data_IF_065546297638
#
_entry.id   IF_065546297638
#
_cell.length_a   1.000
_cell.length_b   1.000
_cell.length_c   1.000
_cell.angle_alpha   90.00
_cell.angle_beta   90.00
_cell.angle_gamma   90.00
#
_symmetry.space_group_name_H-M   'P 1'
#
loop_
_entity.id
_entity.type
_entity.pdbx_description
1 polymer ?
#
# COMPACT_ATOMS: atom_id res chain seq x y z
N UNK A 1 6.90 -6.61 -14.68
CA UNK A 1 5.83 -7.95 -15.15
C UNK A 1 5.47 -7.66 -16.37
N UNK A 2 5.10 -6.31 -16.98
CA UNK A 2 4.65 -6.84 -18.54
C UNK A 2 5.77 -7.57 -19.36
N UNK A 3 7.07 -7.49 -18.79
CA UNK A 3 7.81 -8.24 -19.75
C UNK A 3 8.08 -9.66 -19.66
N UNK A 4 7.92 -10.20 -18.02
CA UNK A 4 7.65 -11.44 -17.96
C UNK A 4 6.80 -12.20 -18.71
N UNK A 5 5.50 -11.89 -18.82
CA UNK A 5 4.55 -11.96 -19.79
C UNK A 5 4.61 -12.02 -21.23
N UNK A 6 5.96 -11.16 -21.79
CA UNK A 6 6.12 -11.24 -23.54
C UNK A 6 7.07 -12.45 -23.57
N UNK A 7 8.38 -12.15 -22.51
CA UNK A 7 9.43 -13.06 -22.42
C UNK A 7 9.20 -14.77 -22.58
N UNK A 8 7.82 -14.93 -21.48
CA UNK A 8 7.54 -16.58 -21.25
C UNK A 8 6.55 -16.79 -22.50
N UNK A 9 5.44 -16.30 -22.67
CA UNK A 9 5.19 -16.48 -24.09
C UNK A 9 5.39 -17.34 -25.45
N UNK A 10 6.42 -17.06 -25.39
CA UNK A 10 7.33 -18.41 -26.40
C UNK A 10 7.36 -19.86 -26.09
N UNK A 11 7.37 -19.76 -24.27
CA UNK A 11 7.51 -21.10 -23.98
C UNK A 11 5.94 -21.74 -23.32
N UNK A 12 5.19 -21.19 -24.19
CA UNK A 12 3.58 -21.45 -23.69
C UNK A 12 3.31 -21.12 -22.47
N UNK A 13 3.79 -20.37 -21.64
CA UNK A 13 3.64 -20.16 -20.11
C UNK A 13 3.00 -18.98 -20.02
N UNK A 14 1.66 -18.69 -19.21
CA UNK A 14 0.71 -17.64 -19.60
C UNK A 14 1.17 -16.89 -17.91
N UNK A 15 1.30 -15.63 -17.93
CA UNK A 15 1.45 -15.22 -16.71
C UNK A 15 0.45 -13.77 -16.98
N UNK A 16 -0.49 -13.94 -15.03
CA UNK A 16 -1.57 -12.98 -14.89
C UNK A 16 -0.90 -12.36 -13.51
N UNK A 17 -1.12 -10.81 -13.36
CA UNK A 17 -0.56 -9.85 -12.21
C UNK A 17 -2.18 -9.87 -11.83
N UNK A 18 -2.08 -10.39 -10.39
CA UNK A 18 -3.08 -9.97 -9.43
C UNK A 18 -3.15 -8.30 -8.87
N UNK A 19 -3.66 -7.76 -8.65
CA UNK A 19 -3.77 -6.50 -7.99
C UNK A 19 -4.85 -6.28 -7.26
N UNK A 20 -4.59 -6.88 -5.82
CA UNK A 20 -5.34 -6.39 -5.04
C UNK A 20 -5.71 -4.89 -4.09
N UNK A 21 -6.25 -4.33 -4.19
CA UNK A 21 -6.45 -3.32 -3.10
C UNK A 21 -6.53 -3.74 -1.64
N UNK A 22 -6.77 -2.58 -0.52
CA UNK A 22 -6.28 -2.79 0.54
C UNK A 22 -7.45 -3.98 1.45
N UNK A 23 -6.81 -5.44 2.05
CA UNK A 23 -7.97 -6.07 2.56
C UNK A 23 -7.54 -6.37 3.59
N UNK A 24 -8.62 -6.70 4.80
CA UNK A 24 -8.19 -7.12 6.25
C UNK A 24 -7.53 -8.76 6.30
N UNK A 25 -5.94 -8.55 6.31
CA UNK A 25 -5.30 -9.64 6.94
C UNK A 25 -4.56 -9.57 7.69
N UNK A 26 -3.43 -10.47 8.17
CA UNK A 26 -2.32 -9.78 8.86
C UNK A 26 -1.72 -8.92 8.79
N UNK A 27 -1.54 -8.62 7.29
CA UNK A 27 -0.66 -7.98 7.16
C UNK A 27 -1.09 -5.71 7.32
N UNK A 28 -2.44 -5.50 7.82
CA UNK A 28 -3.31 -4.74 8.08
C UNK A 28 -3.73 -4.72 9.65
N UNK A 29 -3.63 -6.20 10.15
CA UNK A 29 -3.63 -6.19 11.57
C UNK A 29 -2.62 -4.82 12.33
N UNK A 30 -3.98 -4.49 13.45
CA UNK A 30 -3.21 -3.12 14.02
C UNK A 30 -1.94 -3.32 14.94
N UNK A 31 -2.05 -4.26 15.62
CA UNK A 31 -0.82 -4.45 16.54
C UNK A 31 0.01 -5.22 15.96
N UNK A 32 0.16 -5.70 14.73
CA UNK A 32 1.22 -6.12 13.59
C UNK A 32 1.90 -4.98 12.88
N UNK A 33 0.82 -4.11 12.52
CA UNK A 33 1.91 -2.60 12.03
C UNK A 33 2.33 -1.80 12.85
N UNK A 34 1.71 -1.77 14.28
CA UNK A 34 2.58 -1.62 15.39
C UNK A 34 3.84 -1.76 15.24
N UNK A 35 3.88 -3.10 15.64
CA UNK A 35 5.18 -4.18 15.77
C UNK A 35 6.52 -3.97 14.41
N UNK A 36 6.08 -3.70 13.32
CA UNK A 36 6.89 -3.66 12.31
C UNK A 36 7.26 -2.15 12.62
N UNK A 37 6.71 -0.90 12.99
CA UNK A 37 7.40 0.03 13.01
C UNK A 37 8.16 0.33 13.92
N UNK A 38 7.91 -0.35 15.15
CA UNK A 38 8.68 -0.45 15.92
C UNK A 38 10.42 -1.24 15.55
N UNK A 39 9.93 -2.08 15.37
CA UNK A 39 11.15 -3.39 14.55
C UNK A 39 12.03 -2.05 13.44
N UNK A 40 11.56 -1.61 12.93
CA UNK A 40 11.88 -0.85 11.85
C UNK A 40 12.72 0.38 12.90
N UNK A 41 12.21 1.11 13.66
CA UNK A 41 12.43 1.96 14.56
C UNK A 41 13.94 1.72 15.23
N UNK A 42 14.02 0.11 15.95
CA UNK A 42 15.08 0.12 16.57
C UNK A 42 16.36 0.15 15.87
N UNK A 43 16.38 -0.16 14.63
CA UNK A 43 17.38 -0.49 13.93
C UNK A 43 18.19 0.83 13.22
N UNK A 44 17.07 1.88 13.33
CA UNK A 44 17.72 3.33 12.55
C UNK A 44 18.83 3.58 13.94
N UNK A 45 19.71 4.74 13.17
CA UNK A 45 20.61 5.09 13.93
C UNK A 45 19.88 6.54 14.86
N UNK A 46 20.68 7.10 16.03
CA UNK A 46 20.46 8.13 16.83
C UNK A 46 20.03 9.65 15.88
N UNK A 47 20.63 9.70 14.89
CA UNK A 47 20.41 10.42 13.76
C UNK A 47 19.05 10.62 13.47
N UNK A 48 18.72 9.52 12.65
CA UNK A 48 18.12 9.24 12.05
C UNK A 48 16.47 9.26 13.07
N UNK A 49 16.48 8.46 14.08
CA UNK A 49 15.30 8.42 15.17
C UNK A 49 15.17 10.31 15.70
N UNK A 50 16.56 11.37 15.59
CA UNK A 50 16.20 12.03 16.03
C UNK A 50 15.46 13.40 15.17
N UNK A 51 15.10 12.80 13.26
CA UNK A 51 15.36 13.04 12.70
C UNK A 51 13.42 13.28 12.45
N UNK A 52 13.00 11.81 12.78
CA UNK A 52 12.02 11.33 12.74
C UNK A 52 11.24 11.85 13.92
N UNK A 53 11.97 11.74 15.26
CA UNK A 53 11.04 12.06 16.90
C UNK A 53 9.95 11.27 16.94
N UNK A 54 10.03 10.64 18.10
CA UNK A 54 8.99 9.62 18.76
C UNK A 54 7.70 9.93 18.77
N UNK A 55 7.49 11.09 18.92
CA UNK A 55 6.42 11.51 19.01
C UNK A 55 5.24 11.18 17.32
N UNK A 56 6.35 11.43 16.43
CA UNK A 56 6.15 11.24 14.66
C UNK A 56 5.92 9.79 14.13
N UNK A 57 6.88 9.37 15.21
CA UNK A 57 6.60 7.85 14.96
C UNK A 57 5.88 6.79 15.71
N UNK A 58 4.95 7.68 16.76
CA UNK A 58 4.12 7.03 17.44
C UNK A 58 2.49 7.11 16.87
N UNK A 59 2.50 8.76 16.72
CA UNK A 59 1.36 9.45 15.89
C UNK A 59 0.98 8.48 14.65
N UNK A 60 2.14 8.46 13.89
CA UNK A 60 2.16 7.49 12.49
C UNK A 60 1.68 6.43 12.49
N UNK A 61 2.52 5.55 13.51
CA UNK A 61 1.79 4.25 14.37
C UNK A 61 0.19 3.81 14.09
N UNK A 62 -0.01 4.94 15.11
CA UNK A 62 -1.63 5.19 15.21
C UNK A 62 -2.14 5.31 13.82
N UNK A 63 -2.01 6.41 13.49
CA UNK A 63 -2.70 6.74 12.09
C UNK A 63 -2.75 6.45 10.93
N UNK A 64 -1.87 5.32 10.32
CA UNK A 64 -1.17 4.13 9.97
C UNK A 64 -1.94 3.22 9.70
N UNK A 65 -2.36 2.56 10.88
CA UNK A 65 -3.07 1.56 11.57
C UNK A 65 -4.24 1.86 10.64
N UNK A 66 -5.23 2.46 11.82
CA UNK A 66 -6.37 3.12 11.62
C UNK A 66 -7.36 3.27 10.21
N UNK A 67 -5.77 4.06 9.46
CA UNK A 67 -6.30 4.40 7.68
C UNK A 67 -6.54 3.09 6.79
N UNK A 68 -5.25 2.38 7.41
CA UNK A 68 -5.74 1.09 6.31
C UNK A 68 -6.51 0.08 6.98
N UNK A 69 -6.95 -0.21 7.91
CA UNK A 69 -8.09 -0.56 8.91
C UNK A 69 -9.55 -0.44 8.25
N UNK A 70 -9.49 1.18 8.02
CA UNK A 70 -11.03 1.56 7.41
C UNK A 70 -11.23 1.18 6.27
N UNK A 71 -9.85 1.43 5.94
CA UNK A 71 -10.36 1.41 4.17
C UNK A 71 -9.95 0.03 3.71
N UNK A 72 -9.33 -0.98 4.61
CA UNK A 72 -9.59 -2.73 4.00
C UNK A 72 -11.02 -2.87 4.26
N UNK A 73 -10.88 -3.90 2.92
CA UNK A 73 -12.45 -5.32 2.92
C UNK A 73 -12.26 -5.94 3.62
N UNK A 74 -12.95 -6.48 4.46
CA UNK A 74 -12.89 -7.80 5.03
C UNK A 74 -13.53 -8.91 4.04
N UNK A 75 -13.55 -8.67 2.80
CA UNK A 75 -14.23 -9.32 1.70
C UNK A 75 -13.11 -10.28 0.70
N UNK A 76 -12.12 -10.86 1.63
CA UNK A 76 -10.51 -11.34 1.15
C UNK A 76 -11.12 -12.47 0.12
N UNK A 77 -12.07 -12.70 -0.17
CA UNK A 77 -12.68 -14.21 -0.87
C UNK A 77 -12.99 -13.49 -2.31
N UNK A 78 -12.93 -11.59 -2.29
CA UNK A 78 -12.83 -11.82 -4.23
C UNK A 78 -11.18 -11.75 -4.53
N UNK A 79 -9.83 -11.75 -3.83
CA UNK A 79 -9.01 -12.05 -4.13
C UNK A 79 -8.55 -13.36 -4.60
N UNK A 80 -9.35 -14.06 -3.77
CA UNK A 80 -9.55 -16.01 -3.92
C UNK A 80 -10.24 -16.30 -5.36
N UNK A 81 -10.90 -15.70 -5.28
CA UNK A 81 -12.01 -16.00 -6.73
C UNK A 81 -11.18 -15.90 -7.80
N UNK A 82 -10.06 -14.60 -7.83
CA UNK A 82 -9.28 -14.39 -9.05
C UNK A 82 -8.73 -15.00 -8.80
N UNK A 83 -7.49 -15.72 -7.74
CA UNK A 83 -6.43 -16.49 -7.98
C UNK A 83 -7.04 -17.62 -8.61
N UNK A 84 -8.22 -18.36 -8.17
CA UNK A 84 -9.15 -19.49 -8.49
C UNK A 84 -9.66 -19.08 -10.09
N UNK A 85 -9.67 -18.23 -10.85
CA UNK A 85 -10.37 -17.63 -11.96
C UNK A 85 -8.49 -17.58 -12.83
N UNK A 86 -7.63 -17.10 -12.46
CA UNK A 86 -6.49 -17.09 -12.86
C UNK A 86 -6.03 -18.47 -13.46
N UNK A 87 -6.10 -19.46 -12.57
CA UNK A 87 -5.28 -20.47 -12.29
C UNK A 87 -6.19 -21.84 -13.14
N UNK A 88 -7.54 -21.45 -13.16
CA UNK A 88 -8.15 -22.85 -14.06
C UNK A 88 -9.10 -22.24 -15.14
N UNK A 89 -9.23 -20.89 -15.74
CA UNK A 89 -10.04 -20.23 -16.51
C UNK A 89 -9.13 -21.04 -17.66
N UNK A 90 -9.88 -21.06 -19.07
CA UNK A 90 -9.16 -21.48 -20.49
C UNK A 90 -8.74 -20.20 -21.29
N UNK A 91 -9.17 -19.24 -20.69
CA UNK A 91 -8.37 -18.06 -20.92
C UNK A 91 -8.48 -16.82 -19.98
N UNK A 92 -7.52 -17.09 -19.26
CA UNK A 92 -7.29 -15.83 -17.86
C UNK A 92 -6.67 -14.74 -18.24
N UNK A 93 -7.53 -13.24 -17.33
CA UNK A 93 -7.71 -12.52 -18.10
C UNK A 93 -6.13 -12.20 -17.42
N UNK A 94 -5.08 -10.91 -18.18
CA UNK A 94 -3.67 -10.87 -17.78
C UNK A 94 -3.47 -9.79 -16.66
N UNK A 95 -4.27 -9.49 -16.58
CA UNK A 95 -4.96 -8.29 -14.78
C UNK A 95 -5.92 -8.82 -14.10
N UNK A 96 -5.75 -9.11 -12.94
CA UNK A 96 -6.86 -9.38 -12.02
C UNK A 96 -6.91 -7.91 -10.98
N UNK A 97 -7.97 -7.06 -11.16
CA UNK A 97 -8.01 -5.92 -9.73
C UNK A 97 -9.05 -6.23 -9.14
N UNK A 98 -8.80 -6.38 -7.74
CA UNK A 98 -9.44 -6.87 -6.81
C UNK A 98 -10.09 -6.27 -5.46
N UNK A 99 -11.11 -5.30 -5.64
CA UNK A 99 -11.52 -4.35 -4.33
C UNK A 99 -12.21 -3.35 -4.95
N UNK A 100 -13.06 -2.60 -4.40
CA UNK A 100 -13.57 -1.57 -4.74
C UNK A 100 -12.75 0.03 -4.60
N UNK A 101 -11.64 -0.79 -3.59
CA UNK A 101 -10.65 1.02 -3.28
C UNK A 101 -9.53 0.91 -4.19
N UNK A 102 -9.29 -0.55 -4.94
CA UNK A 102 -8.80 -0.51 -6.26
C UNK A 102 -9.17 0.01 -7.20
N UNK A 103 -10.56 -0.40 -7.78
CA UNK A 103 -11.16 0.08 -8.94
C UNK A 103 -11.61 1.27 -9.22
N UNK A 104 -12.31 1.87 -8.02
CA UNK A 104 -13.22 3.38 -7.66
C UNK A 104 -12.03 4.21 -7.63
N UNK A 105 -10.76 4.09 -6.66
CA UNK A 105 -9.82 5.60 -6.44
C UNK A 105 -8.50 4.82 -6.76
N UNK A 106 -7.69 3.67 -6.74
CA UNK A 106 -6.40 4.07 -7.18
C UNK A 106 -6.37 3.69 -8.62
N UNK A 107 -7.01 3.23 -9.16
CA UNK A 107 -7.21 3.09 -10.76
C UNK A 107 -7.09 4.42 -11.24
N UNK A 108 -8.54 5.02 -11.00
CA UNK A 108 -8.51 6.75 -11.55
C UNK A 108 -7.52 7.34 -11.44
N UNK A 109 -6.76 7.46 -10.50
CA UNK A 109 -5.52 8.17 -9.70
C UNK A 109 -4.94 8.00 -9.81
N UNK A 110 -3.99 6.23 -11.09
CA UNK A 110 -3.25 6.19 -11.24
C UNK A 110 -3.29 6.54 -13.08
N UNK A 111 -4.07 7.15 -13.46
CA UNK A 111 -4.30 7.89 -15.44
C UNK A 111 -3.96 9.26 -14.92
N UNK A 112 -3.97 10.12 -13.33
CA UNK A 112 -3.89 11.21 -13.45
C UNK A 112 -1.97 11.48 -13.92
N UNK A 113 -2.38 13.06 -14.02
CA UNK A 113 -0.91 14.00 -14.10
C UNK A 113 -0.14 13.41 -12.70
N UNK A 114 1.51 13.22 -12.74
CA UNK A 114 2.17 13.06 -11.30
C UNK A 114 1.95 14.54 -10.24
N UNK A 115 1.81 15.45 -10.39
CA UNK A 115 1.18 16.48 -9.85
C UNK A 115 -0.25 16.19 -9.08
N UNK A 116 -0.93 15.90 -9.74
CA UNK A 116 -2.37 15.73 -9.42
C UNK A 116 -2.21 14.47 -8.28
N UNK A 117 -1.74 13.49 -8.85
CA UNK A 117 -1.56 12.29 -7.91
C UNK A 117 -0.84 12.53 -6.55
N UNK A 118 0.51 13.39 -6.39
CA UNK A 118 0.67 13.66 -5.27
C UNK A 118 -0.21 14.60 -4.65
N UNK A 119 -0.95 15.19 -5.31
CA UNK A 119 -1.82 16.67 -4.22
C UNK A 119 -3.26 15.44 -3.82
N UNK A 120 -3.13 14.76 -4.52
CA UNK A 120 -4.61 13.98 -4.06
C UNK A 120 -4.33 12.51 -3.19
N UNK A 121 -3.15 12.52 -3.14
CA UNK A 121 -2.78 11.41 -2.20
C UNK A 121 -2.45 11.95 -0.91
N UNK A 122 -1.93 13.26 -0.90
CA UNK A 122 -1.54 14.35 0.24
C UNK A 122 -3.27 14.96 1.04
N UNK A 123 -3.96 14.87 0.09
CA UNK A 123 -5.49 15.48 0.84
C UNK A 123 -6.40 14.21 1.26
N UNK A 124 -5.67 12.68 0.57
CA UNK A 124 -6.37 11.41 0.97
C UNK A 124 -5.84 10.70 2.42
N UNK A 125 -4.36 10.89 2.25
CA UNK A 125 -3.74 10.34 3.14
C UNK A 125 -2.47 11.23 3.83
N UNK A 126 -2.58 12.37 3.57
CA UNK A 126 -1.67 13.05 4.32
C UNK A 126 -1.99 13.46 5.96
N UNK A 127 -0.49 12.96 6.48
CA UNK A 127 -0.59 12.88 8.31
C UNK A 127 -0.38 14.39 8.54
N UNK A 128 -1.42 14.78 9.64
CA UNK A 128 -1.19 15.72 9.95
C UNK A 128 -0.13 16.22 10.76
N UNK A 129 0.51 15.78 11.21
CA UNK A 129 1.93 15.79 12.11
C UNK A 129 3.12 15.67 11.27
N UNK A 130 4.07 16.28 11.34
CA UNK A 130 5.29 16.41 10.86
C UNK A 130 6.43 15.89 11.43
N UNK A 131 7.06 15.27 10.69
CA UNK A 131 8.79 14.54 11.46
C UNK A 131 9.42 16.36 12.04
N UNK A 132 10.44 15.21 13.33
CA UNK A 132 11.06 16.54 14.22
C UNK A 132 12.13 17.06 13.62
N UNK A 133 12.71 16.89 12.41
CA UNK A 133 13.18 17.70 11.60
C UNK A 133 12.90 19.02 11.18
N UNK A 134 11.71 18.71 10.40
CA UNK A 134 11.14 19.71 9.40
C UNK A 134 10.25 20.37 10.80
N UNK A 135 9.87 20.25 11.84
CA UNK A 135 9.10 21.07 12.65
C UNK A 135 10.01 21.73 13.54
N UNK A 136 11.05 21.21 13.85
CA UNK A 136 12.24 22.65 14.39
C UNK A 136 12.65 23.25 13.62
N UNK A 137 12.86 23.05 12.35
CA UNK A 137 13.58 23.73 11.06
C UNK A 137 13.15 25.14 10.62
N UNK A 138 11.63 25.29 11.35
CA UNK A 138 11.17 26.40 11.41
C UNK A 138 11.24 27.48 12.50
N UNK A 139 12.07 27.21 13.46
CA UNK A 139 12.67 28.34 14.04
C UNK A 139 14.12 28.58 14.09
N UNK A 140 14.79 28.50 12.99
CA UNK A 140 15.75 29.26 12.61
C UNK A 140 15.54 29.80 11.39
#
# INVERSE_FOLDING_TARGET
>A
MDCIRQELKPFGVTCCILEPGVFKTTLIDRVEMKQRIERVWEKLTDEQRQDYGEDFKNFFAVYWSETFNKLGSAQTKYVIDNYYHAITARYPRYRYRCGWDALLLFIPISYLPTAAVDFSLKLLLGPNMKPAAIAHSKHK
#
